data_IF_428158533887
#
_entry.id   IF_428158533887
#
_cell.length_a   1.000
_cell.length_b   1.000
_cell.length_c   1.000
_cell.angle_alpha   90.00
_cell.angle_beta   90.00
_cell.angle_gamma   90.00
#
_symmetry.space_group_name_H-M   'P 1'
#
loop_
_entity.id
_entity.type
_entity.pdbx_description
1 polymer ?
#
# COMPACT_ATOMS: atom_id res chain seq x y z
N UNK A 1 -47.10 -8.68 -50.46
CA UNK A 1 -45.56 -8.58 -50.31
C UNK A 1 -45.69 -7.34 -48.91
N UNK A 2 -45.68 -7.71 -47.94
CA UNK A 2 -45.05 -7.57 -46.72
C UNK A 2 -44.14 -5.83 -46.88
N UNK A 3 -44.57 -5.15 -45.38
CA UNK A 3 -44.45 -4.23 -44.48
C UNK A 3 -44.14 -4.26 -43.46
N UNK A 4 -43.72 -4.50 -42.39
CA UNK A 4 -43.61 -5.06 -41.54
C UNK A 4 -43.34 -3.50 -40.96
N UNK A 5 -44.34 -3.11 -39.53
CA UNK A 5 -43.62 -1.96 -38.30
C UNK A 5 -42.19 -2.14 -38.04
N UNK A 6 -41.18 -1.14 -37.93
CA UNK A 6 -40.10 -0.63 -37.61
C UNK A 6 -40.24 -0.37 -36.16
N UNK A 7 -40.85 -1.55 -35.54
CA UNK A 7 -40.60 -1.27 -33.77
C UNK A 7 -38.90 -0.90 -33.11
N UNK A 8 -38.60 0.37 -33.81
CA UNK A 8 -37.54 1.16 -33.05
C UNK A 8 -37.52 1.43 -31.63
N UNK A 9 -37.09 0.19 -30.85
CA UNK A 9 -36.73 0.16 -29.08
C UNK A 9 -35.78 1.50 -29.20
N UNK A 10 -36.01 2.14 -28.28
CA UNK A 10 -34.91 3.09 -27.46
C UNK A 10 -33.64 2.19 -27.30
N UNK A 11 -32.69 2.68 -26.98
CA UNK A 11 -31.58 2.38 -26.98
C UNK A 11 -31.59 2.14 -25.53
N UNK A 12 -31.83 1.08 -24.64
CA UNK A 12 -31.74 0.91 -23.05
C UNK A 12 -30.64 1.57 -23.03
N UNK A 13 -30.37 2.64 -21.90
CA UNK A 13 -29.60 3.43 -21.04
C UNK A 13 -28.18 2.24 -20.56
N UNK A 14 -27.64 1.72 -21.20
CA UNK A 14 -26.68 1.48 -20.92
C UNK A 14 -25.92 1.71 -19.56
N UNK A 15 -26.02 1.27 -18.45
CA UNK A 15 -25.43 1.29 -17.03
C UNK A 15 -24.10 0.99 -17.43
N UNK A 16 -23.42 2.29 -18.00
CA UNK A 16 -21.58 2.16 -18.45
C UNK A 16 -21.13 1.35 -17.47
N UNK A 17 -20.24 0.23 -18.41
CA UNK A 17 -19.29 -0.31 -17.56
C UNK A 17 -18.44 0.55 -17.06
N UNK A 18 -17.51 0.09 -15.49
CA UNK A 18 -16.84 0.53 -14.80
C UNK A 18 -15.59 1.03 -15.08
N UNK A 19 -15.49 2.25 -15.85
CA UNK A 19 -14.32 2.62 -16.71
C UNK A 19 -13.35 3.55 -15.29
N UNK A 20 -12.34 3.11 -14.95
CA UNK A 20 -11.42 4.01 -13.88
C UNK A 20 -11.96 5.90 -14.00
N UNK A 21 -12.72 6.09 -12.76
CA UNK A 21 -12.76 7.46 -12.52
C UNK A 21 -11.67 8.61 -11.58
N UNK A 22 -11.69 9.49 -11.98
CA UNK A 22 -10.98 10.10 -10.73
C UNK A 22 -11.34 10.52 -9.51
N UNK A 23 -11.04 10.24 -8.48
CA UNK A 23 -11.59 10.37 -7.06
C UNK A 23 -12.23 11.73 -7.21
N UNK A 24 -11.87 12.76 -7.37
CA UNK A 24 -12.07 14.04 -7.03
C UNK A 24 -12.95 14.62 -8.25
N UNK A 25 -13.57 13.38 -9.36
CA UNK A 25 -14.99 13.60 -10.67
C UNK A 25 -16.06 12.90 -9.50
N UNK A 26 -15.96 12.17 -8.93
CA UNK A 26 -16.76 10.64 -8.12
C UNK A 26 -17.30 11.92 -6.95
N UNK A 27 -16.74 12.18 -6.33
CA UNK A 27 -16.86 13.53 -4.80
C UNK A 27 -17.01 14.79 -5.22
N UNK A 28 -17.22 15.04 -6.93
CA UNK A 28 -17.98 16.46 -7.05
C UNK A 28 -19.51 15.84 -8.01
N UNK A 29 -19.66 14.94 -8.15
CA UNK A 29 -21.12 14.71 -8.70
C UNK A 29 -22.01 14.53 -7.65
N UNK A 30 -22.43 14.63 -6.72
CA UNK A 30 -23.25 14.55 -6.17
C UNK A 30 -23.35 15.49 -4.69
N UNK A 31 -24.31 16.11 -4.14
CA UNK A 31 -24.25 17.13 -3.25
C UNK A 31 -24.42 16.32 -1.33
N UNK A 32 -24.27 14.69 -1.45
CA UNK A 32 -24.44 13.70 -0.72
C UNK A 32 -22.77 13.49 -0.12
N UNK A 33 -21.79 13.80 -0.90
CA UNK A 33 -20.24 14.09 -0.53
C UNK A 33 -19.87 14.97 -0.62
N UNK A 34 -20.61 16.22 -0.18
CA UNK A 34 -20.04 17.93 -0.21
C UNK A 34 -19.31 17.67 1.31
N UNK A 35 -19.61 17.21 2.42
CA UNK A 35 -19.24 16.64 3.59
C UNK A 35 -17.74 16.05 3.78
N UNK A 36 -17.55 15.22 2.63
CA UNK A 36 -16.13 14.01 2.62
C UNK A 36 -15.21 15.27 1.71
N UNK A 37 -16.14 15.96 0.75
CA UNK A 37 -14.76 16.59 -0.16
C UNK A 37 -14.67 17.33 0.88
N UNK A 38 -15.25 18.59 1.52
CA UNK A 38 -14.61 19.42 2.71
C UNK A 38 -14.08 19.01 3.18
N UNK A 39 -13.94 18.03 3.71
CA UNK A 39 -13.03 17.26 4.97
C UNK A 39 -11.93 17.31 4.07
N UNK A 40 -11.59 16.10 2.84
CA UNK A 40 -10.23 16.11 1.91
C UNK A 40 -9.76 17.49 1.79
N UNK A 41 -10.40 18.23 1.20
CA UNK A 41 -9.86 19.69 0.95
C UNK A 41 -9.14 20.28 2.29
N UNK A 42 -9.79 19.97 3.28
CA UNK A 42 -9.10 20.42 4.41
C UNK A 42 -7.61 19.65 4.71
N UNK A 43 -7.75 18.57 4.74
CA UNK A 43 -6.71 17.32 5.00
C UNK A 43 -5.54 18.05 3.98
N UNK A 44 -5.85 17.84 3.12
CA UNK A 44 -4.87 19.10 1.38
C UNK A 44 -4.26 19.69 1.67
N UNK A 45 -4.86 20.65 1.77
CA UNK A 45 -4.37 22.15 2.34
C UNK A 45 -3.51 22.06 3.87
N UNK A 46 -4.15 21.40 4.72
CA UNK A 46 -3.02 21.04 6.65
C UNK A 46 -1.63 20.58 5.66
N UNK A 47 -1.89 19.29 4.71
CA UNK A 47 -0.64 18.80 4.51
C UNK A 47 0.35 19.59 3.41
N UNK A 48 -0.06 20.68 2.81
CA UNK A 48 0.44 21.34 2.05
C UNK A 48 1.15 22.63 3.24
N UNK A 49 0.67 23.08 3.88
CA UNK A 49 1.32 23.61 5.21
C UNK A 49 2.00 23.38 5.87
N UNK A 50 2.04 21.76 6.31
CA UNK A 50 2.78 20.92 6.84
C UNK A 50 3.87 20.76 6.29
N UNK A 51 3.70 21.04 4.75
CA UNK A 51 5.00 20.64 3.86
C UNK A 51 5.96 21.97 4.26
N UNK A 52 5.42 23.07 4.05
CA UNK A 52 5.98 24.78 4.32
C UNK A 52 6.86 24.78 5.34
N UNK A 53 6.15 24.20 6.94
CA UNK A 53 6.59 24.49 7.72
C UNK A 53 7.68 23.63 8.44
N UNK A 54 7.71 21.72 8.16
CA UNK A 54 8.62 20.94 8.58
C UNK A 54 9.86 21.02 7.58
N UNK A 55 10.66 20.77 7.81
CA UNK A 55 12.16 20.12 7.31
C UNK A 55 12.04 19.38 6.32
N UNK A 56 12.24 19.37 4.88
CA UNK A 56 12.16 18.48 3.87
C UNK A 56 12.09 17.02 3.99
N UNK A 57 13.05 16.64 5.29
CA UNK A 57 13.09 15.03 5.45
C UNK A 57 12.42 14.77 6.34
N UNK A 58 11.57 15.77 7.28
CA UNK A 58 10.33 15.15 7.99
C UNK A 58 9.28 15.36 7.12
N UNK A 59 8.84 16.46 6.63
CA UNK A 59 8.12 16.33 5.63
C UNK A 59 6.70 15.14 4.60
N UNK A 60 8.05 14.36 4.32
CA UNK A 60 7.79 13.26 3.71
C UNK A 60 7.31 12.03 4.86
N UNK A 61 7.28 11.81 6.23
CA UNK A 61 7.11 10.79 6.61
C UNK A 61 5.85 10.88 7.95
N UNK A 62 5.27 12.74 7.35
CA UNK A 62 4.43 13.52 8.80
C UNK A 62 2.85 13.08 7.51
N UNK A 63 1.89 12.91 8.17
CA UNK A 63 0.32 12.77 7.81
C UNK A 63 -0.59 13.65 9.07
N UNK A 64 -1.19 14.66 8.67
CA UNK A 64 -2.45 15.22 9.45
C UNK A 64 -3.26 14.20 9.91
N UNK A 65 -4.14 14.39 10.42
CA UNK A 65 -5.25 13.77 10.51
C UNK A 65 -6.73 14.67 10.59
N UNK A 66 -7.77 14.63 10.18
CA UNK A 66 -8.83 15.38 10.50
C UNK A 66 -8.35 16.41 11.67
N UNK A 67 -9.38 17.84 12.25
CA UNK A 67 -9.10 18.28 13.48
C UNK A 67 -10.22 18.58 14.22
N UNK A 68 -10.42 18.00 15.37
CA UNK A 68 -11.65 17.22 16.04
C UNK A 68 -11.17 18.17 17.33
N UNK A 69 -12.52 18.84 17.53
CA UNK A 69 -12.47 19.37 18.88
C UNK A 69 -11.46 20.62 19.24
N UNK A 70 -10.44 20.76 18.19
CA UNK A 70 -9.49 21.99 18.28
C UNK A 70 -8.19 20.65 18.63
N UNK A 71 -7.86 19.65 18.13
CA UNK A 71 -7.43 18.26 18.13
C UNK A 71 -6.83 18.21 17.23
N UNK A 72 -5.49 18.67 16.89
CA UNK A 72 -4.43 17.62 15.52
C UNK A 72 -4.11 16.99 15.73
N UNK A 73 -4.10 15.47 15.15
CA UNK A 73 -3.43 13.87 15.65
C UNK A 73 -2.54 14.14 13.88
N UNK A 74 -1.26 14.00 14.16
CA UNK A 74 0.07 14.02 13.29
C UNK A 74 0.55 12.28 13.32
N UNK A 75 0.42 12.02 12.58
CA UNK A 75 1.19 10.08 12.38
C UNK A 75 2.40 10.34 11.72
N UNK A 76 3.37 10.24 12.48
CA UNK A 76 4.61 9.73 11.86
C UNK A 76 5.07 8.83 11.54
N UNK A 77 5.89 8.24 10.39
CA UNK A 77 6.15 7.18 9.91
C UNK A 77 7.03 6.01 11.21
N UNK A 78 7.94 6.83 11.82
CA UNK A 78 8.77 6.03 13.04
C UNK A 78 8.47 6.67 14.35
N UNK A 79 8.75 6.09 15.62
CA UNK A 79 9.48 6.73 16.45
C UNK A 79 10.47 7.55 17.06
N UNK A 80 11.20 7.48 16.22
CA UNK A 80 12.01 8.28 16.18
C UNK A 80 11.52 9.73 15.36
N UNK A 81 10.97 9.72 14.35
CA UNK A 81 10.31 11.12 13.83
C UNK A 81 9.10 11.72 14.84
N UNK A 82 8.38 10.74 15.48
CA UNK A 82 7.25 11.32 16.39
C UNK A 82 8.11 12.18 17.61
N UNK A 83 9.32 11.81 18.42
CA UNK A 83 10.23 12.02 19.20
C UNK A 83 10.64 13.84 18.85
N UNK A 84 11.22 14.00 17.43
CA UNK A 84 11.34 15.35 16.94
C UNK A 84 10.21 15.85 16.81
N UNK A 85 8.65 15.29 16.36
CA UNK A 85 8.12 16.17 16.22
C UNK A 85 7.45 16.76 17.63
N UNK A 86 7.38 15.92 19.11
CA UNK A 86 7.32 16.55 20.11
C UNK A 86 8.25 17.38 20.89
N UNK A 87 9.28 17.44 20.31
CA UNK A 87 10.18 18.35 20.72
C UNK A 87 9.96 19.53 20.01
N UNK A 88 9.47 19.63 18.84
CA UNK A 88 9.41 20.73 18.02
C UNK A 88 7.47 21.41 18.03
N UNK A 89 6.63 20.84 18.77
CA UNK A 89 5.73 20.81 19.18
C UNK A 89 4.62 21.98 19.31
N UNK A 90 5.86 22.62 20.32
CA UNK A 90 5.37 24.16 20.74
C UNK A 90 4.77 25.37 19.86
N UNK A 91 6.04 25.09 18.58
CA UNK A 91 6.47 25.97 17.82
C UNK A 91 5.42 25.74 16.48
N UNK A 92 5.54 24.74 16.24
CA UNK A 92 4.28 23.98 15.27
C UNK A 92 3.21 24.40 15.42
N UNK A 93 2.85 23.90 17.12
CA UNK A 93 0.92 24.44 16.93
C UNK A 93 1.11 25.53 16.68
N UNK A 94 2.34 26.98 17.24
CA UNK A 94 2.03 28.15 16.91
C UNK A 94 1.52 28.76 15.74
N UNK A 95 3.13 28.04 14.67
CA UNK A 95 2.79 28.50 13.47
C UNK A 95 1.31 28.14 12.77
N UNK A 96 1.03 27.11 13.16
CA UNK A 96 -0.22 26.23 12.48
C UNK A 96 -1.29 27.36 12.61
N UNK A 97 -1.49 27.74 14.08
CA UNK A 97 -2.54 28.97 14.64
C UNK A 97 -2.10 29.70 13.60
N UNK A 98 -1.05 30.38 13.03
CA UNK A 98 -0.66 31.91 12.55
C UNK A 98 -1.30 31.65 11.38
N UNK A 99 -1.29 30.38 10.67
CA UNK A 99 -2.20 30.35 9.33
C UNK A 99 -3.59 30.36 9.62
N UNK A 100 -4.07 30.15 10.66
CA UNK A 100 -5.42 30.33 10.66
C UNK A 100 -5.92 29.28 11.03
N UNK A 101 -4.98 27.63 11.33
CA UNK A 101 -5.71 26.76 11.82
C UNK A 101 -6.27 26.62 12.82
N UNK A 102 -7.58 26.15 13.48
CA UNK A 102 -8.73 26.42 14.66
C UNK A 102 -7.72 25.10 15.44
N UNK A 103 -6.83 24.85 16.17
CA UNK A 103 -5.81 24.08 16.65
C UNK A 103 -5.24 24.79 18.22
N UNK A 104 -5.91 24.03 18.61
CA UNK A 104 -5.46 23.90 19.92
C UNK A 104 -4.36 23.50 20.87
N UNK A 105 -4.31 22.27 20.45
CA UNK A 105 -3.45 20.79 20.53
C UNK A 105 -3.34 20.22 19.52
N UNK A 106 -2.17 19.56 19.71
CA UNK A 106 -1.04 18.30 18.65
C UNK A 106 -1.62 17.23 19.60
N UNK A 107 -2.05 15.97 18.83
CA UNK A 107 -1.45 14.85 19.07
C UNK A 107 -0.85 14.15 18.04
N UNK A 108 0.58 13.55 18.58
CA UNK A 108 1.55 12.89 17.96
C UNK A 108 1.25 11.50 18.15
N UNK A 109 1.28 10.83 17.03
CA UNK A 109 0.53 9.31 16.96
C UNK A 109 2.09 8.72 15.98
N UNK A 110 2.24 7.46 16.27
CA UNK A 110 3.08 6.57 14.80
C UNK A 110 2.34 5.94 14.40
N UNK A 111 2.52 6.06 13.04
CA UNK A 111 1.68 4.64 12.55
C UNK A 111 2.29 3.27 12.43
N UNK A 112 1.54 2.51 12.68
CA UNK A 112 2.06 0.97 12.06
C UNK A 112 2.45 0.44 11.10
N UNK A 113 3.55 0.43 10.86
CA UNK A 113 3.53 -0.71 9.70
C UNK A 113 2.85 -1.54 9.28
N UNK A 114 2.63 -2.12 8.34
CA UNK A 114 1.75 -3.89 7.71
C UNK A 114 3.00 -4.27 8.18
N UNK A 115 3.08 -5.56 8.90
CA UNK A 115 3.45 -6.68 9.01
C UNK A 115 4.49 -6.76 7.73
N UNK A 116 5.60 -7.13 7.74
CA UNK A 116 6.23 -7.52 6.39
C UNK A 116 6.04 -8.86 5.71
N UNK A 117 5.32 -9.58 5.09
CA UNK A 117 5.66 -10.83 4.74
C UNK A 117 6.62 -11.30 5.10
N UNK A 118 6.17 -12.88 6.17
CA UNK A 118 7.25 -13.18 6.43
C UNK A 118 8.08 -14.05 5.04
N UNK A 119 9.52 -13.97 4.74
CA UNK A 119 10.40 -14.40 3.11
C UNK A 119 9.50 -15.56 3.17
N UNK A 120 9.50 -15.36 1.90
CA UNK A 120 9.13 -17.14 1.33
C UNK A 120 10.33 -18.36 1.64
N UNK A 121 9.42 -18.98 2.35
CA UNK A 121 10.23 -20.26 3.14
C UNK A 121 11.43 -20.87 1.67
N UNK A 122 13.02 -20.78 1.65
CA UNK A 122 13.71 -21.13 0.61
C UNK A 122 13.47 -22.49 0.39
N UNK A 123 12.74 -22.70 -0.83
CA UNK A 123 12.77 -23.83 -1.29
C UNK A 123 14.05 -24.64 -2.04
N UNK A 124 14.72 -25.50 -1.61
CA UNK A 124 15.85 -26.12 -2.18
C UNK A 124 15.36 -26.32 -3.74
N UNK A 125 15.43 -25.55 -4.68
CA UNK A 125 14.88 -26.21 -6.44
C UNK A 125 16.33 -26.90 -6.93
N UNK A 126 15.88 -27.67 -7.20
CA UNK A 126 17.12 -28.54 -8.19
C UNK A 126 16.65 -28.42 -9.79
N UNK A 127 17.44 -27.83 -10.17
CA UNK A 127 17.43 -27.76 -11.95
C UNK A 127 17.49 -29.33 -12.78
N UNK A 128 16.66 -29.94 -13.77
CA UNK A 128 16.58 -31.15 -14.62
C UNK A 128 18.10 -31.37 -14.52
N UNK A 129 19.26 -30.46 -14.95
CA UNK A 129 20.29 -30.94 -15.23
C UNK A 129 21.51 -30.96 -14.15
N UNK A 130 21.21 -30.80 -13.19
CA UNK A 130 21.16 -30.97 -11.80
C UNK A 130 20.69 -32.32 -11.60
N UNK A 131 19.15 -32.68 -11.27
CA UNK A 131 19.31 -34.02 -10.93
C UNK A 131 19.89 -35.17 -11.59
N UNK A 132 20.28 -35.13 -13.22
CA UNK A 132 20.72 -36.16 -13.99
C UNK A 132 22.24 -36.06 -13.56
N UNK A 133 22.92 -34.71 -13.29
CA UNK A 133 24.54 -35.14 -12.50
C UNK A 133 24.44 -35.61 -11.91
N UNK A 134 23.29 -35.57 -10.82
CA UNK A 134 23.60 -36.37 -9.59
C UNK A 134 23.10 -37.72 -9.56
N UNK A 135 22.57 -38.51 -10.65
CA UNK A 135 22.42 -39.26 -10.91
C UNK A 135 23.45 -40.45 -10.90
N UNK A 136 23.99 -39.50 -12.45
CA UNK A 136 25.34 -40.00 -12.94
C UNK A 136 26.29 -40.54 -12.14
N UNK A 137 26.70 -39.23 -11.55
CA UNK A 137 27.61 -39.55 -10.07
C UNK A 137 27.21 -40.75 -8.81
N UNK A 138 26.06 -41.17 -8.85
CA UNK A 138 25.81 -42.13 -8.39
C UNK A 138 25.71 -43.45 -8.89
N UNK A 139 26.35 -43.80 -9.98
CA UNK A 139 26.19 -44.41 -10.87
C UNK A 139 28.06 -45.01 -10.93
N UNK A 140 28.62 -43.85 -10.78
CA UNK A 140 29.97 -44.27 -10.94
C UNK A 140 31.00 -44.27 -9.89
N UNK A 141 29.68 -44.23 -8.42
CA UNK A 141 30.58 -44.25 -6.88
C UNK A 141 30.58 -45.87 -6.66
N UNK A 142 31.49 -46.19 -5.76
CA UNK A 142 31.47 -47.51 -5.37
C UNK A 142 29.81 -47.81 -4.25
N UNK A 143 29.46 -49.37 -4.04
CA UNK A 143 28.54 -49.29 -2.60
C UNK A 143 28.68 -48.64 -1.73
N UNK A 144 28.14 -47.92 -1.47
CA UNK A 144 28.29 -46.76 -0.05
C UNK A 144 26.84 -46.05 1.00
N UNK A 145 26.73 -45.65 1.72
CA UNK A 145 25.72 -44.97 2.17
C UNK A 145 25.47 -43.89 1.39
N UNK A 146 26.81 -42.84 0.81
CA UNK A 146 26.55 -41.72 0.28
C UNK A 146 25.77 -42.25 -1.65
N UNK A 147 26.67 -43.35 -1.88
CA UNK A 147 25.90 -43.64 -3.09
C UNK A 147 24.19 -43.80 -2.81
N UNK A 148 23.35 -44.47 -1.78
CA UNK A 148 22.17 -44.49 -1.66
C UNK A 148 21.90 -43.24 -2.00
N UNK A 149 22.13 -42.44 -0.49
CA UNK A 149 21.61 -40.58 -0.53
C UNK A 149 21.36 -39.93 -1.43
N UNK A 150 22.63 -40.10 -2.22
CA UNK A 150 22.41 -39.02 -3.94
C UNK A 150 21.69 -39.82 -4.61
N UNK A 151 21.67 -41.07 -4.97
CA UNK A 151 20.51 -41.87 -5.43
C UNK A 151 19.09 -41.00 -5.26
N UNK A 152 18.91 -41.60 -3.55
CA UNK A 152 17.34 -40.97 -3.48
C UNK A 152 17.27 -39.79 -3.59
N UNK A 153 17.98 -38.86 -3.79
CA UNK A 153 18.17 -37.40 -3.47
C UNK A 153 17.54 -36.79 -5.11
N UNK A 154 18.32 -37.34 -6.50
CA UNK A 154 18.50 -37.41 -7.45
C UNK A 154 16.82 -37.84 -7.73
N UNK A 155 16.51 -39.25 -7.72
CA UNK A 155 15.14 -39.55 -8.01
C UNK A 155 14.44 -38.70 -7.54
N UNK A 156 14.18 -37.95 -6.38
CA UNK A 156 13.09 -37.45 -5.68
C UNK A 156 12.88 -36.04 -6.64
N UNK A 157 13.97 -35.07 -6.78
CA UNK A 157 13.89 -34.35 -7.49
C UNK A 157 13.42 -34.53 -8.97
N UNK A 158 13.97 -35.52 -9.68
CA UNK A 158 12.95 -36.32 -10.85
C UNK A 158 11.92 -36.65 -10.80
N UNK A 159 11.09 -36.95 -9.71
CA UNK A 159 9.81 -37.33 -9.42
C UNK A 159 9.02 -35.66 -9.64
N UNK A 160 9.55 -34.58 -9.14
CA UNK A 160 8.75 -33.91 -9.06
C UNK A 160 9.29 -32.84 -10.09
N UNK A 161 9.22 -33.55 -11.46
CA UNK A 161 9.11 -32.88 -12.51
C UNK A 161 7.69 -32.92 -12.98
#
# INVERSE_FOLDING_TARGET
MSRFPSFSRPPSKQFNARRPQPVAEVLNRTDAFAALRAGVEQIAALEKDLRELLPDYLATSVEPSFIKEGVLALFAGHNALAARLRHMEPRLLSDLQQRGWPVNALRIRVRPQPAKEPPPVKQARMTPAGADALHALSESLAPSPLQEALAKMAARHRRNR
#
